data_IF_409292817674
#
_entry.id   IF_409292817674
#
_cell.length_a   1.000
_cell.length_b   1.000
_cell.length_c   1.000
_cell.angle_alpha   90.00
_cell.angle_beta   90.00
_cell.angle_gamma   90.00
#
_symmetry.space_group_name_H-M   'P 1'
#
loop_
_entity.id
_entity.type
_entity.pdbx_description
1 polymer ?
#
# COMPACT_ATOMS: atom_id res chain seq x y z
N UNK A 1 28.28 -7.81 25.39
CA UNK A 1 29.47 -6.37 25.81
C UNK A 1 28.23 -5.73 26.66
N UNK A 2 29.34 -5.69 27.89
CA UNK A 2 28.95 -4.85 29.34
C UNK A 2 29.22 -3.71 28.81
N UNK A 3 28.73 -2.45 29.07
CA UNK A 3 28.98 -1.21 29.26
C UNK A 3 28.88 -0.58 30.71
N UNK A 4 30.05 -0.51 31.64
CA UNK A 4 30.15 0.14 32.22
C UNK A 4 30.32 1.71 32.35
N UNK A 5 29.16 2.87 32.62
CA UNK A 5 29.63 3.65 32.96
C UNK A 5 29.76 4.31 34.22
N UNK A 6 30.86 5.55 34.97
CA UNK A 6 31.00 5.71 36.04
C UNK A 6 30.92 7.40 36.13
N UNK A 7 30.36 7.97 36.78
CA UNK A 7 30.11 9.17 36.59
C UNK A 7 31.37 9.41 38.36
N UNK A 8 31.49 10.48 38.05
CA UNK A 8 32.74 11.27 39.02
C UNK A 8 32.09 12.24 39.16
N UNK A 9 31.95 13.15 40.84
CA UNK A 9 32.03 14.59 41.37
C UNK A 9 33.28 14.92 40.86
N UNK A 10 32.91 16.70 40.59
CA UNK A 10 34.26 17.22 41.18
C UNK A 10 35.14 16.61 42.48
N UNK A 11 34.94 15.78 43.22
CA UNK A 11 36.13 15.63 44.46
C UNK A 11 36.45 14.28 44.05
N UNK A 12 36.68 13.46 42.88
CA UNK A 12 36.69 12.20 42.71
C UNK A 12 36.21 11.26 43.28
N UNK A 13 35.12 11.63 43.97
CA UNK A 13 34.12 10.52 44.64
C UNK A 13 33.34 10.28 43.63
N UNK A 14 33.66 8.20 43.14
CA UNK A 14 32.81 7.52 42.61
C UNK A 14 31.35 7.31 42.90
N UNK A 15 30.19 7.85 42.21
CA UNK A 15 29.29 7.48 42.57
C UNK A 15 28.79 6.09 42.28
N UNK A 16 27.52 5.44 43.14
CA UNK A 16 26.85 4.04 42.48
C UNK A 16 27.22 3.90 41.10
N UNK A 17 27.56 2.28 41.05
CA UNK A 17 27.78 2.16 39.71
C UNK A 17 26.21 1.91 38.88
N UNK A 18 25.77 2.75 38.40
CA UNK A 18 24.87 1.90 37.30
C UNK A 18 25.06 1.17 36.32
N UNK A 19 24.83 -0.33 36.51
CA UNK A 19 24.62 -1.46 35.66
C UNK A 19 23.48 -1.19 34.34
N UNK A 20 23.74 -0.40 33.45
CA UNK A 20 22.86 -0.48 31.99
C UNK A 20 23.04 -2.44 31.60
N UNK A 21 22.35 -3.21 31.81
CA UNK A 21 22.16 -4.53 30.94
C UNK A 21 21.57 -3.97 30.03
N UNK A 22 22.20 -3.53 28.96
CA UNK A 22 21.73 -4.09 27.51
C UNK A 22 21.41 -5.33 27.19
N UNK A 23 20.14 -6.04 27.69
CA UNK A 23 20.09 -7.20 27.01
C UNK A 23 20.02 -7.10 25.25
N UNK A 24 21.02 -7.81 25.05
CA UNK A 24 21.48 -7.23 23.27
C UNK A 24 20.56 -7.50 22.72
N UNK A 25 19.93 -6.00 22.01
CA UNK A 25 19.04 -6.36 21.18
C UNK A 25 18.80 -7.66 20.29
N UNK A 26 18.05 -8.58 20.54
CA UNK A 26 17.59 -9.59 19.89
C UNK A 26 17.52 -9.09 18.55
N UNK A 27 18.58 -8.96 17.42
CA UNK A 27 18.00 -9.20 15.83
C UNK A 27 17.34 -10.34 15.43
N UNK A 28 16.45 -9.72 15.30
CA UNK A 28 15.37 -10.64 14.88
C UNK A 28 15.52 -10.85 13.13
N UNK A 29 15.71 -12.00 13.42
CA UNK A 29 16.44 -11.94 12.11
C UNK A 29 15.05 -12.28 10.67
N UNK A 30 14.91 -11.34 10.27
CA UNK A 30 13.60 -11.63 9.25
C UNK A 30 14.16 -11.78 7.93
N UNK A 31 13.29 -12.72 8.07
CA UNK A 31 13.51 -13.26 6.25
C UNK A 31 12.25 -12.12 5.53
N UNK A 32 12.50 -11.80 4.90
CA UNK A 32 11.75 -10.74 4.12
C UNK A 32 11.06 -11.21 3.04
N UNK A 33 9.80 -11.49 2.63
CA UNK A 33 9.01 -11.94 1.35
C UNK A 33 8.71 -10.57 0.51
N UNK A 34 9.08 -10.42 -0.80
CA UNK A 34 8.81 -8.99 -1.55
C UNK A 34 7.80 -9.44 -2.39
N UNK A 35 6.67 -8.84 -2.93
CA UNK A 35 5.38 -9.23 -3.16
C UNK A 35 5.42 -8.27 -3.97
N UNK A 36 6.06 -7.86 -5.14
CA UNK A 36 6.10 -6.69 -6.27
C UNK A 36 5.34 -6.75 -7.18
N UNK A 37 4.00 -5.86 -7.09
CA UNK A 37 3.08 -5.62 -8.13
C UNK A 37 3.42 -4.61 -9.40
N UNK A 38 4.21 -3.66 -8.84
CA UNK A 38 4.36 -2.44 -10.03
C UNK A 38 5.01 -3.33 -11.33
N UNK A 39 5.81 -3.95 -10.55
CA UNK A 39 6.77 -5.09 -11.90
C UNK A 39 6.68 -6.31 -12.36
N UNK A 40 5.93 -6.88 -13.55
CA UNK A 40 5.98 -6.38 -14.54
C UNK A 40 4.41 -5.83 -15.08
N UNK A 41 3.92 -4.58 -14.47
CA UNK A 41 3.07 -3.97 -15.15
C UNK A 41 1.69 -4.34 -14.28
N UNK A 42 1.22 -4.33 -13.32
CA UNK A 42 0.59 -5.21 -12.54
C UNK A 42 -0.63 -5.91 -13.52
N UNK A 43 0.14 -7.15 -13.23
CA UNK A 43 -0.54 -8.68 -13.98
C UNK A 43 -1.89 -9.21 -13.23
N UNK A 44 -2.08 -8.76 -12.09
CA UNK A 44 -3.15 -9.31 -11.75
C UNK A 44 -4.56 -8.79 -12.23
N UNK A 45 -5.71 -9.42 -11.46
CA UNK A 45 -7.47 -9.39 -12.48
C UNK A 45 -7.74 -7.70 -11.68
N UNK A 46 -8.20 -7.44 -12.73
CA UNK A 46 -9.12 -5.82 -12.62
C UNK A 46 -10.17 -5.55 -12.89
N UNK A 47 -11.08 -4.84 -11.92
CA UNK A 47 -11.87 -4.68 -12.28
C UNK A 47 -12.48 -3.34 -12.49
N UNK A 48 -12.86 -2.18 -13.12
CA UNK A 48 -12.82 -1.10 -13.47
C UNK A 48 -11.50 -0.35 -13.68
N UNK A 49 -10.66 -1.31 -13.65
CA UNK A 49 -9.17 -0.40 -13.68
C UNK A 49 -8.82 -1.32 -15.49
N UNK A 50 -7.55 0.32 -15.24
CA UNK A 50 -6.84 -0.10 -16.38
C UNK A 50 -4.81 0.49 -16.46
N UNK A 51 -4.49 -0.05 -16.95
CA UNK A 51 -2.23 0.24 -16.91
C UNK A 51 -2.63 1.24 -18.14
N UNK A 52 -1.48 2.43 -17.59
CA UNK A 52 -1.84 3.63 -18.39
C UNK A 52 -0.60 3.30 -18.24
N UNK A 53 0.53 3.61 -19.07
CA UNK A 53 1.95 3.19 -19.01
C UNK A 53 2.35 2.22 -18.31
N UNK A 54 3.13 2.96 -16.81
CA UNK A 54 3.95 1.44 -15.66
C UNK A 54 2.74 1.90 -14.71
N UNK A 55 1.90 2.73 -14.81
CA UNK A 55 0.80 3.33 -13.53
C UNK A 55 -0.71 1.94 -13.66
N UNK A 56 -1.39 1.76 -12.71
CA UNK A 56 -2.54 1.41 -12.53
C UNK A 56 -3.27 2.78 -12.21
N UNK A 57 -4.76 2.70 -12.73
CA UNK A 57 -5.63 3.79 -12.73
C UNK A 57 -6.89 3.26 -13.35
N UNK A 58 -8.06 3.78 -12.61
CA UNK A 58 -9.68 3.80 -12.85
C UNK A 58 -9.13 3.68 -14.55
N UNK A 59 -10.26 2.84 -15.58
CA UNK A 59 -10.43 2.79 -16.32
C UNK A 59 -11.24 3.91 -17.07
N UNK A 60 -10.95 4.60 -18.10
CA UNK A 60 -11.36 5.89 -18.71
C UNK A 60 -11.77 5.81 -19.76
N UNK A 61 -12.74 6.21 -20.40
CA UNK A 61 -13.63 6.99 -21.16
C UNK A 61 -13.53 8.04 -22.39
N UNK A 62 -13.41 8.57 -23.88
CA UNK A 62 -13.71 9.53 -23.95
C UNK A 62 -14.80 10.20 -25.01
N UNK A 63 -15.33 10.89 -24.19
CA UNK A 63 -16.71 11.27 -25.32
C UNK A 63 -16.69 12.74 -25.57
N UNK A 64 -16.59 13.34 -26.85
CA UNK A 64 -16.90 14.91 -27.11
C UNK A 64 -15.45 15.12 -26.76
N UNK A 65 -14.19 14.78 -26.44
CA UNK A 65 -12.83 15.55 -26.24
C UNK A 65 -13.58 15.55 -24.83
N UNK A 66 -14.04 15.04 -23.81
CA UNK A 66 -13.57 15.04 -22.65
C UNK A 66 -13.46 13.63 -21.96
N UNK A 67 -12.49 13.39 -21.49
CA UNK A 67 -11.92 12.02 -20.32
C UNK A 67 -12.81 12.28 -19.24
N UNK A 68 -13.36 10.81 -18.76
CA UNK A 68 -13.82 10.93 -17.68
C UNK A 68 -13.38 8.99 -17.16
N UNK A 69 -13.18 9.17 -15.85
CA UNK A 69 -13.42 7.78 -15.57
C UNK A 69 -14.74 7.21 -15.61
N UNK A 70 -15.00 5.59 -15.77
CA UNK A 70 -15.67 5.23 -16.73
C UNK A 70 -16.58 4.45 -15.03
N UNK A 71 -16.05 4.05 -14.22
CA UNK A 71 -16.90 3.82 -12.18
C UNK A 71 -15.88 4.85 -11.82
N UNK A 72 -16.85 5.14 -11.02
CA UNK A 72 -15.64 5.77 -9.62
C UNK A 72 -14.57 5.17 -8.43
N UNK A 73 -15.15 3.57 -8.59
CA UNK A 73 -14.16 2.67 -7.71
C UNK A 73 -13.61 1.39 -8.88
N UNK A 74 -12.51 1.31 -8.34
CA UNK A 74 -11.64 -0.12 -8.97
C UNK A 74 -11.21 -1.13 -8.09
N UNK A 75 -11.31 -2.45 -9.05
CA UNK A 75 -10.44 -2.95 -7.83
C UNK A 75 -9.14 -3.79 -8.51
N UNK A 76 -8.15 -3.93 -7.70
CA UNK A 76 -7.11 -4.65 -8.24
C UNK A 76 -6.77 -5.55 -7.17
N UNK A 77 -6.45 -6.82 -7.81
CA UNK A 77 -6.40 -8.08 -6.72
C UNK A 77 -4.84 -8.49 -7.53
N UNK A 78 -4.14 -8.98 -6.52
CA UNK A 78 -3.00 -9.59 -6.70
C UNK A 78 -2.86 -11.10 -7.66
N UNK A 79 -1.85 -11.31 -8.81
CA UNK A 79 -2.23 -11.98 -9.70
C UNK A 79 -2.04 -13.50 -8.98
N UNK A 80 -1.30 -13.50 -7.80
CA UNK A 80 -1.26 -14.73 -6.55
C UNK A 80 -0.92 -14.42 -5.19
N UNK A 81 -1.36 -14.86 -4.63
CA UNK A 81 -1.11 -14.84 -3.08
C UNK A 81 0.16 -15.41 -2.40
N UNK A 82 0.07 -14.86 -1.29
CA UNK A 82 1.54 -15.02 -0.73
C UNK A 82 1.48 -16.79 0.17
N UNK A 83 2.36 -17.62 -0.19
CA UNK A 83 2.37 -19.10 0.62
C UNK A 83 3.61 -19.01 1.33
N UNK A 84 3.15 -19.30 2.22
CA UNK A 84 4.25 -18.87 3.55
C UNK A 84 4.87 -20.77 3.74
N UNK A 85 4.48 -21.47 3.16
CA UNK A 85 4.49 -23.08 3.26
C UNK A 85 3.79 -23.37 4.65
N UNK A 86 3.73 -22.73 5.73
CA UNK A 86 3.33 -22.92 6.96
C UNK A 86 2.36 -22.11 7.61
N UNK A 87 1.99 -22.44 8.86
CA UNK A 87 1.29 -21.33 9.61
C UNK A 87 2.31 -20.71 9.96
N UNK A 88 2.89 -19.48 10.09
CA UNK A 88 4.05 -18.68 10.46
C UNK A 88 3.38 -17.30 10.87
N UNK A 89 3.79 -16.85 12.41
CA UNK A 89 3.73 -15.26 12.52
C UNK A 89 4.51 -14.56 11.50
N UNK A 90 4.05 -13.57 11.30
CA UNK A 90 4.60 -12.26 9.95
C UNK A 90 3.85 -11.29 10.31
N UNK A 91 4.81 -10.27 10.24
CA UNK A 91 4.36 -8.68 9.81
C UNK A 91 4.13 -8.65 8.57
N UNK A 92 2.98 -8.02 8.50
CA UNK A 92 2.71 -7.72 6.68
C UNK A 92 2.85 -5.82 7.13
N UNK A 93 3.43 -5.51 6.03
CA UNK A 93 3.74 -4.08 5.51
C UNK A 93 3.10 -3.76 4.15
N UNK A 94 2.70 -2.67 3.57
CA UNK A 94 2.38 -2.09 2.28
C UNK A 94 3.30 -1.05 2.09
N UNK A 95 3.74 -0.72 0.34
CA UNK A 95 4.47 0.26 0.07
C UNK A 95 4.00 0.68 -1.10
N UNK A 96 3.02 2.05 -1.09
CA UNK A 96 2.15 1.82 -2.03
C UNK A 96 2.40 3.71 -2.48
N UNK A 97 3.12 3.93 -3.87
CA UNK A 97 2.74 5.22 -4.93
C UNK A 97 1.75 5.62 -5.20
N UNK A 98 1.08 6.62 -4.67
CA UNK A 98 -0.17 7.39 -5.43
C UNK A 98 -0.21 8.46 -5.59
N UNK A 99 -1.09 9.10 -6.73
CA UNK A 99 -1.08 10.57 -6.95
C UNK A 99 -2.22 10.74 -7.67
N UNK A 100 -2.52 12.24 -7.55
CA UNK A 100 -3.60 12.37 -8.52
C UNK A 100 -3.72 12.50 -9.87
N UNK A 101 -4.22 12.11 -11.03
CA UNK A 101 -4.58 13.03 -12.40
C UNK A 101 -5.60 13.36 -12.51
N UNK A 102 -5.82 14.82 -13.10
CA UNK A 102 -6.51 14.80 -14.20
C UNK A 102 -6.65 14.38 -15.06
N UNK A 103 -7.70 14.34 -15.38
CA UNK A 103 -7.98 14.14 -16.96
C UNK A 103 -8.17 15.13 -17.94
N UNK A 104 -8.89 16.21 -17.56
CA UNK A 104 -9.22 17.39 -18.57
C UNK A 104 -9.14 18.86 -17.51
N UNK A 105 -7.92 18.75 -17.01
CA UNK A 105 -7.30 19.89 -16.12
C UNK A 105 -6.75 20.84 -17.29
N UNK A 106 -6.78 20.89 -18.26
CA UNK A 106 -6.39 21.74 -19.11
C UNK A 106 -7.33 22.94 -19.60
N UNK A 107 -6.82 24.07 -19.71
CA UNK A 107 -7.88 24.98 -20.44
C UNK A 107 -7.86 25.26 -21.71
N UNK A 108 -6.82 24.35 -22.38
CA UNK A 108 -7.18 23.68 -23.62
C UNK A 108 -8.06 22.82 -24.21
N UNK A 109 -7.95 21.98 -23.08
CA UNK A 109 -8.97 21.09 -23.18
C UNK A 109 -10.65 21.24 -23.04
N UNK A 110 -10.28 22.11 -22.45
CA UNK A 110 -12.19 22.54 -22.02
C UNK A 110 -12.99 23.33 -23.13
N UNK A 111 -14.19 22.36 -23.61
CA UNK A 111 -14.79 22.43 -24.83
C UNK A 111 -16.15 23.95 -24.40
N UNK A 112 -16.09 24.33 -23.02
CA UNK A 112 -16.81 24.92 -23.10
C UNK A 112 -16.89 26.24 -22.93
N UNK A 113 -17.72 27.31 -22.69
CA UNK A 113 -17.33 28.90 -22.48
C UNK A 113 -16.37 28.95 -21.11
N UNK A 114 -15.65 30.02 -21.20
CA UNK A 114 -14.94 30.21 -19.73
C UNK A 114 -15.81 30.59 -18.44
N UNK A 115 -16.90 31.66 -19.01
CA UNK A 115 -17.78 32.31 -18.18
C UNK A 115 -18.66 31.27 -17.94
N UNK A 116 -18.79 29.98 -17.99
CA UNK A 116 -19.52 28.55 -17.44
C UNK A 116 -18.80 27.72 -16.12
N UNK A 117 -17.58 28.66 -16.55
CA UNK A 117 -16.79 27.18 -15.21
C UNK A 117 -16.65 27.85 -14.04
N UNK A 118 -17.43 26.59 -13.56
CA UNK A 118 -17.60 26.69 -11.62
C UNK A 118 -16.11 27.10 -11.06
N UNK A 119 -14.88 26.34 -11.70
CA UNK A 119 -13.06 26.56 -10.89
C UNK A 119 -12.35 26.97 -12.25
N UNK A 120 -11.70 28.28 -11.87
CA UNK A 120 -11.12 28.47 -13.06
C UNK A 120 -9.64 27.91 -12.82
N UNK A 121 -9.11 27.56 -11.55
CA UNK A 121 -7.82 26.50 -11.19
C UNK A 121 -7.62 25.52 -11.08
N UNK A 122 -9.27 24.85 -11.74
CA UNK A 122 -9.56 23.48 -11.52
C UNK A 122 -9.93 23.30 -10.39
N UNK A 123 -10.19 22.12 -9.92
CA UNK A 123 -11.36 21.48 -9.50
C UNK A 123 -10.33 21.44 -8.12
N UNK A 124 -10.71 21.26 -6.78
CA UNK A 124 -9.52 21.13 -5.65
C UNK A 124 -9.41 19.90 -5.52
N UNK A 125 -8.15 19.70 -5.35
CA UNK A 125 -8.06 18.27 -4.99
C UNK A 125 -8.48 17.01 -5.23
N UNK A 126 -8.85 16.29 -5.92
CA UNK A 126 -9.82 15.40 -5.78
C UNK A 126 -9.35 14.49 -5.10
N UNK A 127 -10.47 14.06 -4.47
CA UNK A 127 -11.13 13.05 -3.28
C UNK A 127 -10.42 11.72 -3.89
N UNK A 128 -9.52 11.22 -4.18
CA UNK A 128 -8.62 10.08 -4.23
C UNK A 128 -8.46 9.28 -3.35
N UNK A 129 -9.00 8.14 -3.39
CA UNK A 129 -8.73 7.23 -1.81
C UNK A 129 -7.83 5.76 -2.47
N UNK A 130 -6.97 5.05 -2.38
CA UNK A 130 -6.33 4.03 -2.41
C UNK A 130 -6.21 3.03 -0.86
N UNK A 131 -7.22 2.08 -0.93
CA UNK A 131 -7.08 0.98 0.16
C UNK A 131 -6.49 0.30 -0.29
N UNK A 132 -5.56 -0.30 0.65
CA UNK A 132 -5.26 -1.62 0.70
C UNK A 132 -5.39 -2.67 1.60
N UNK A 133 -6.31 -3.79 0.87
CA UNK A 133 -6.97 -4.75 1.71
C UNK A 133 -6.19 -6.46 1.71
N UNK A 134 -6.19 -7.29 2.25
CA UNK A 134 -5.53 -8.55 2.67
C UNK A 134 -6.83 -9.54 3.20
N UNK A 135 -6.56 -10.57 2.69
CA UNK A 135 -7.73 -11.76 3.68
C UNK A 135 -6.09 -12.79 3.91
N UNK A 136 -6.42 -13.99 5.30
CA UNK A 136 -5.96 -15.01 5.26
C UNK A 136 -6.40 -16.36 5.44
N UNK A 137 -5.41 -16.99 5.41
CA UNK A 137 -5.86 -18.70 5.53
C UNK A 137 -4.80 -19.85 5.82
N UNK A 138 -5.19 -20.22 6.84
CA UNK A 138 -4.17 -21.75 7.56
C UNK A 138 -4.11 -22.45 6.63
N UNK A 139 -5.05 -22.90 5.54
CA UNK A 139 -5.10 -23.63 4.53
C UNK A 139 -4.32 -23.98 3.48
N UNK A 140 -3.87 -24.88 2.71
CA UNK A 140 -3.16 -25.05 1.63
C UNK A 140 -3.87 -24.11 0.54
N UNK A 141 -3.08 -22.71 0.18
CA UNK A 141 -3.83 -22.30 -0.79
C UNK A 141 -4.00 -22.68 -2.21
N UNK A 142 -2.88 -23.88 -2.30
CA UNK A 142 -3.09 -24.93 -3.35
C UNK A 142 -4.31 -25.95 -3.49
N UNK A 143 -4.78 -25.72 -2.42
CA UNK A 143 -5.84 -26.99 -2.33
C UNK A 143 -7.29 -25.97 -2.34
N UNK A 144 -8.54 -26.43 -1.49
CA UNK A 144 -9.34 -25.81 -1.51
C UNK A 144 -9.84 -24.92 0.03
N UNK A 145 -8.93 -23.86 -0.23
CA UNK A 145 -8.91 -22.96 1.42
C UNK A 145 -10.06 -22.06 1.28
N UNK A 146 -9.97 -22.28 3.60
CA UNK A 146 -11.06 -21.56 3.35
C UNK A 146 -10.82 -19.96 3.49
N UNK A 147 -10.64 -19.33 3.20
CA UNK A 147 -10.49 -17.88 3.55
C UNK A 147 -10.87 -16.94 4.31
N UNK A 148 -10.71 -16.57 5.29
CA UNK A 148 -10.93 -15.24 5.87
C UNK A 148 -11.92 -14.00 5.23
N UNK A 149 -12.39 -12.80 6.15
CA UNK A 149 -13.23 -12.13 5.44
C UNK A 149 -11.47 -10.90 5.42
N UNK A 150 -12.45 -9.86 3.98
CA UNK A 150 -11.32 -8.87 3.42
C UNK A 150 -11.32 -8.04 4.68
N UNK A 151 -9.77 -7.58 5.04
CA UNK A 151 -9.63 -6.47 5.76
C UNK A 151 -9.07 -5.75 5.48
N UNK A 152 -8.76 -4.16 6.05
CA UNK A 152 -7.71 -3.48 5.92
C UNK A 152 -6.29 -3.79 6.19
N UNK A 153 -5.34 -3.83 5.65
CA UNK A 153 -3.79 -3.98 6.19
C UNK A 153 -3.66 -3.00 6.65
N UNK A 154 -3.27 -3.01 8.00
CA UNK A 154 -2.76 -2.44 9.11
C UNK A 154 -1.84 -3.02 9.46
N UNK A 155 -0.42 -2.15 9.65
CA UNK A 155 0.59 -2.86 9.73
C UNK A 155 1.06 -3.67 10.97
N UNK A 156 0.19 -4.95 11.18
CA UNK A 156 0.34 -6.04 12.37
C UNK A 156 0.68 -7.04 12.35
N UNK A 157 1.36 -7.60 13.54
CA UNK A 157 1.55 -9.21 13.19
C UNK A 157 0.14 -10.30 13.09
N UNK A 158 0.47 -11.50 11.96
CA UNK A 158 -0.46 -12.48 11.99
C UNK A 158 0.05 -13.33 11.90
N UNK A 159 -1.05 -14.30 12.34
CA UNK A 159 -0.45 -15.86 12.46
C UNK A 159 -1.24 -16.61 11.47
N UNK A 160 -0.63 -16.74 9.94
CA UNK A 160 -1.55 -17.34 8.75
C UNK A 160 -0.40 -18.45 7.95
N UNK A 161 -0.93 -19.11 7.62
CA UNK A 161 0.18 -19.91 5.96
C UNK A 161 0.03 -19.13 5.19
N UNK A 162 -1.10 -18.44 4.49
CA UNK A 162 -1.14 -17.76 3.07
C UNK A 162 -2.01 -16.37 3.18
N UNK A 163 -1.77 -15.34 2.49
CA UNK A 163 -2.14 -14.25 2.19
C UNK A 163 -2.63 -13.59 0.94
N UNK A 164 -4.17 -13.77 0.42
CA UNK A 164 -3.86 -12.65 -0.95
C UNK A 164 -4.50 -11.44 0.04
N UNK A 165 -3.99 -10.62 -1.29
CA UNK A 165 -4.21 -9.22 -1.48
C UNK A 165 -4.99 -8.10 -2.28
N UNK A 166 -5.12 -7.46 -2.22
CA UNK A 166 -6.24 -6.30 -3.37
C UNK A 166 -6.27 -5.08 -2.70
N UNK A 167 -6.45 -4.25 -3.98
CA UNK A 167 -6.11 -3.07 -3.53
C UNK A 167 -7.48 -1.97 -4.01
N UNK A 168 -7.82 -1.41 -3.42
CA UNK A 168 -9.18 -0.68 -3.95
C UNK A 168 -9.02 0.64 -4.32
N UNK A 169 -9.15 1.43 -5.47
CA UNK A 169 -9.22 2.84 -6.48
C UNK A 169 -10.55 3.01 -6.27
N UNK A 170 -10.65 4.67 -5.35
CA UNK A 170 -11.84 5.30 -5.67
C UNK A 170 -11.40 7.18 -5.83
N UNK A 171 -12.14 7.25 -6.72
CA UNK A 171 -12.53 8.91 -6.65
C UNK A 171 -13.75 9.14 -6.04
N UNK A 172 -13.92 10.47 -6.45
CA UNK A 172 -15.49 11.53 -5.55
C UNK A 172 -15.38 12.24 -7.18
N UNK A 173 -14.55 12.60 -8.42
CA UNK A 173 -14.82 12.98 -9.09
C UNK A 173 -14.17 12.10 -10.25
N UNK A 174 -15.41 12.09 -11.49
CA UNK A 174 -15.44 11.57 -12.98
C UNK A 174 -13.95 12.13 -13.79
N UNK A 175 -13.47 13.35 -13.38
CA UNK A 175 -12.69 13.79 -14.24
C UNK A 175 -11.07 13.78 -13.46
N UNK A 176 -11.06 13.28 -12.62
CA UNK A 176 -10.26 12.75 -11.77
C UNK A 176 -9.99 10.89 -11.37
N UNK A 177 -8.51 10.38 -11.78
CA UNK A 177 -8.09 9.19 -11.17
C UNK A 177 -6.80 9.23 -10.31
N UNK A 178 -7.21 8.12 -9.32
CA UNK A 178 -5.70 8.01 -8.70
C UNK A 178 -4.40 7.05 -9.84
N UNK A 179 -3.34 7.40 -9.88
CA UNK A 179 -2.56 6.69 -10.48
C UNK A 179 -1.65 5.61 -9.42
N UNK A 180 -1.46 4.77 -9.68
CA UNK A 180 -0.94 3.86 -8.72
C UNK A 180 0.02 3.52 -9.28
N UNK A 181 2.01 3.89 -8.62
CA UNK A 181 2.94 3.72 -9.73
C UNK A 181 3.69 2.51 -8.86
N UNK A 182 2.96 2.06 -7.63
CA UNK A 182 3.76 1.09 -6.79
C UNK A 182 2.63 0.93 -6.19
N UNK A 183 2.68 -0.33 -5.59
CA UNK A 183 1.97 -1.59 -4.97
C UNK A 183 3.19 -2.48 -4.70
N UNK A 184 3.43 -2.88 -3.22
CA UNK A 184 4.01 -3.82 -2.45
C UNK A 184 3.29 -4.19 -1.77
N UNK A 185 3.46 -5.52 -0.84
CA UNK A 185 3.30 -6.34 -0.13
C UNK A 185 4.41 -6.68 0.33
N UNK A 186 4.94 -6.66 2.00
CA UNK A 186 6.35 -7.48 2.41
C UNK A 186 5.62 -8.37 3.54
N UNK A 187 6.14 -9.47 3.82
CA UNK A 187 5.97 -9.98 4.70
C UNK A 187 7.36 -10.44 5.46
N UNK A 188 7.66 -10.22 6.65
CA UNK A 188 8.23 -10.22 7.54
C UNK A 188 8.23 -11.46 8.55
N UNK A 189 9.23 -12.49 8.52
CA UNK A 189 8.73 -13.54 9.28
C UNK A 189 9.19 -13.21 10.93
N UNK A 190 8.27 -13.13 12.17
CA UNK A 190 8.74 -12.79 13.55
C UNK A 190 9.57 -14.36 14.30
N UNK A 191 9.98 -14.00 14.23
CA UNK A 191 10.91 -15.49 15.38
C UNK A 191 10.44 -15.53 16.31
#
# INVERSE_FOLDING_TARGET
MLFRSRAEDSGGRAGPETRVSTKGAQVLAFSTLDFLQADPGFVGSKSNLQVAGANLTLATATSNGVTQVTAMDGQYAFAAGLDLGAVKRVRLRSEIGVAALALNDRIDARMVLMDTWADFDGSAGAEIDVLFEIRETDDDPAGVPIWGPWGRLDNHEIETRAVEARALLTTKDASYTPIVSQLRLFADEVA
#
